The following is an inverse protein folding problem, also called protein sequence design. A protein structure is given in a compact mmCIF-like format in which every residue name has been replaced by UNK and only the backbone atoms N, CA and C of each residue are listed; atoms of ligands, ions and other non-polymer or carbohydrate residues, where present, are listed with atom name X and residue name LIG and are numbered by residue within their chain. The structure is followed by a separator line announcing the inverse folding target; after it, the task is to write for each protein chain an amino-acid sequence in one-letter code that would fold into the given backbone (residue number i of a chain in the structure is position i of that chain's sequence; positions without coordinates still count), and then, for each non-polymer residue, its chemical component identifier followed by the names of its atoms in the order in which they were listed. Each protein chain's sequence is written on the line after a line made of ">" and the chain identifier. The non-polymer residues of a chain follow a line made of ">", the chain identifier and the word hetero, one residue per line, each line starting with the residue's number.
data_IF_538507716742
#
_entry.id   IF_538507716742
#
_cell.length_a   1.000
_cell.length_b   1.000
_cell.length_c   1.000
_cell.angle_alpha   90.00
_cell.angle_beta   90.00
_cell.angle_gamma   90.00
#
_symmetry.space_group_name_H-M   'P 1'
#
loop_
_entity.id
_entity.type
_entity.pdbx_description
1 polymer ?
#
# COMPACT_ATOMS: atom_id res chain seq x y z
N UNK A 1 2.97 -0.52 10.18
CA UNK A 1 2.76 -0.03 9.12
C UNK A 1 1.53 -0.70 7.66
N UNK A 2 2.10 -2.20 7.89
CA UNK A 2 0.65 -2.47 7.34
C UNK A 2 -0.79 -2.34 7.64
N UNK A 3 -1.35 -2.24 8.76
CA UNK A 3 -2.57 -1.25 9.13
C UNK A 3 -2.79 -0.10 8.87
N UNK A 4 -2.01 0.63 8.78
CA UNK A 4 -2.25 2.17 7.92
C UNK A 4 -1.94 1.91 6.78
N UNK A 5 -1.47 1.25 5.99
CA UNK A 5 -1.79 1.11 4.60
C UNK A 5 -3.05 0.96 4.31
N UNK A 6 -3.93 -0.56 5.24
CA UNK A 6 -4.99 -0.88 4.58
C UNK A 6 -6.00 0.37 5.01
N UNK A 7 -5.99 0.91 5.82
CA UNK A 7 -6.59 1.91 6.36
C UNK A 7 -6.70 3.10 5.14
N UNK A 8 -5.78 3.58 5.08
CA UNK A 8 -5.96 4.42 3.37
C UNK A 8 -6.63 3.66 2.53
N UNK A 9 -5.98 2.83 2.18
CA UNK A 9 -6.27 2.07 1.04
C UNK A 9 -8.32 1.49 1.25
N UNK A 10 -8.61 1.58 1.72
CA UNK A 10 -10.12 1.90 2.58
C UNK A 10 -10.92 2.55 2.27
N UNK A 11 -10.20 3.77 2.84
CA UNK A 11 -10.49 5.08 2.21
C UNK A 11 -10.79 5.82 0.64
N UNK A 12 -10.44 4.62 0.37
CA UNK A 12 -10.17 5.12 -1.78
C UNK A 12 -10.95 4.44 -2.14
N UNK A 13 -11.13 2.85 -1.51
CA UNK A 13 -11.51 1.62 -2.56
C UNK A 13 -13.23 1.81 -2.73
N UNK A 14 -14.18 1.34 -3.46
CA UNK A 14 -15.57 1.39 -3.48
C UNK A 14 -15.69 0.07 -2.44
N UNK A 15 -15.02 -1.07 -2.48
CA UNK A 15 -14.89 -2.61 -1.55
C UNK A 15 -13.83 -2.54 -0.55
N UNK A 16 -14.27 -1.84 0.37
CA UNK A 16 -13.40 -1.87 1.32
C UNK A 16 -13.07 -3.40 2.00
N UNK A 17 -14.22 -4.46 1.91
CA UNK A 17 -14.07 -5.61 2.61
C UNK A 17 -13.45 -6.75 1.69
N UNK A 18 -12.60 -6.52 0.58
CA UNK A 18 -11.87 -6.81 -0.52
C UNK A 18 -10.03 -6.67 -0.24
N UNK A 19 -9.83 -5.13 0.70
CA UNK A 19 -8.75 -4.55 0.99
C UNK A 19 -8.50 -5.77 2.33
N UNK A 20 -6.91 -6.39 1.23
CA UNK A 20 -5.95 -7.13 2.31
C UNK A 20 -4.60 -6.60 2.25
N UNK A 21 -4.15 -6.35 3.30
CA UNK A 21 -2.46 -6.75 3.42
C UNK A 21 -1.62 -7.51 4.06
N UNK A 22 -0.58 -7.56 3.39
CA UNK A 22 0.23 -8.79 3.57
C UNK A 22 1.92 -8.08 3.72
N UNK A 23 2.80 -8.48 4.71
CA UNK A 23 3.98 -8.30 4.80
C UNK A 23 5.00 -9.34 4.79
N UNK A 24 5.62 -8.83 3.81
CA UNK A 24 6.88 -9.43 3.71
C UNK A 24 8.35 -8.95 3.44
N UNK A 25 9.37 -10.36 4.07
CA UNK A 25 10.77 -9.20 4.13
C UNK A 25 11.23 -9.95 2.62
N UNK A 26 12.14 -9.23 2.23
CA UNK A 26 13.18 -9.58 0.98
C UNK A 26 14.17 -8.76 0.78
N UNK A 27 15.02 -9.25 0.95
CA UNK A 27 16.43 -8.60 0.67
C UNK A 27 16.85 -7.73 1.70
N UNK A 28 16.42 -7.67 2.79
CA UNK A 28 16.54 -6.76 4.12
C UNK A 28 15.26 -5.31 3.73
N UNK A 29 14.65 -5.85 2.91
CA UNK A 29 13.41 -4.65 2.94
C UNK A 29 12.14 -5.39 3.08
N UNK A 30 11.16 -4.41 3.46
CA UNK A 30 9.93 -4.85 4.08
C UNK A 30 8.92 -4.47 3.05
N UNK A 31 8.38 -5.47 2.24
CA UNK A 31 7.29 -5.45 1.12
C UNK A 31 6.06 -5.71 1.64
N UNK A 32 5.19 -4.81 1.70
CA UNK A 32 4.13 -4.35 1.56
C UNK A 32 3.21 -4.60 0.43
N UNK A 33 2.27 -5.79 0.36
CA UNK A 33 1.20 -6.37 -1.04
C UNK A 33 -0.19 -6.45 -0.39
N UNK A 34 -0.32 -5.01 -1.32
CA UNK A 34 -1.34 -4.90 -1.08
C UNK A 34 -2.58 -5.23 -2.16
N UNK A 35 -3.52 -5.78 -1.71
CA UNK A 35 -4.61 -6.34 -2.01
C UNK A 35 -6.10 -5.46 -2.09
N UNK A 36 -6.72 -5.25 -3.08
CA UNK A 36 -7.76 -4.50 -3.61
C UNK A 36 -8.51 -5.01 -4.94
N UNK A 37 -10.01 -5.21 -4.82
CA UNK A 37 -11.14 -5.33 -5.72
C UNK A 37 -10.41 -5.65 -7.25
N UNK A 38 -10.74 -6.35 -8.35
CA UNK A 38 -9.97 -5.94 -9.29
C UNK A 38 -10.47 -4.33 -9.95
N UNK A 39 -11.50 -4.29 -9.56
CA UNK A 39 -12.09 -2.73 -10.19
C UNK A 39 -11.51 -1.78 -9.50
N UNK A 40 -11.12 -2.01 -8.32
CA UNK A 40 -10.45 -0.51 -7.72
C UNK A 40 -9.04 -0.46 -7.74
N UNK A 41 -8.92 -1.16 -8.34
CA UNK A 41 -7.15 -0.95 -8.69
C UNK A 41 -6.64 0.60 -8.87
N UNK A 42 -7.33 0.62 -10.32
CA UNK A 42 -7.15 2.29 -10.55
C UNK A 42 -7.47 3.64 -9.56
N UNK A 43 -8.08 2.60 -8.54
CA UNK A 43 -8.64 3.87 -7.59
C UNK A 43 -7.12 3.77 -6.08
N UNK A 44 -6.19 2.83 -5.97
CA UNK A 44 -5.66 2.66 -5.17
C UNK A 44 -3.82 3.36 -6.10
N UNK A 45 -3.94 3.16 -7.24
CA UNK A 45 -2.78 3.61 -8.34
C UNK A 45 -2.95 5.13 -8.84
N UNK A 46 -4.27 5.60 -9.41
CA UNK A 46 -4.67 6.86 -9.47
C UNK A 46 -3.77 7.26 -10.38
N UNK A 47 -4.07 8.49 -11.10
CA UNK A 47 -3.99 8.82 -12.79
C UNK A 47 -2.27 8.99 -12.44
N UNK A 48 -1.43 8.81 -13.48
CA UNK A 48 0.26 8.89 -13.63
C UNK A 48 0.90 7.96 -12.41
N UNK A 49 0.07 6.99 -11.28
CA UNK A 49 0.43 6.50 -10.67
C UNK A 49 0.66 7.30 -9.45
N UNK A 50 -0.05 8.69 -9.23
CA UNK A 50 0.12 9.68 -8.10
C UNK A 50 -0.44 9.40 -7.00
N UNK A 51 -1.48 8.37 -6.75
CA UNK A 51 -2.27 7.81 -5.28
C UNK A 51 -0.88 6.70 -4.70
N UNK A 52 -0.96 6.16 -5.72
CA UNK A 52 0.09 5.06 -4.88
C UNK A 52 1.79 5.77 -4.67
N UNK A 53 1.71 6.41 -5.17
CA UNK A 53 3.03 7.26 -4.81
C UNK A 53 2.84 7.89 -3.45
N UNK A 54 1.50 8.47 -3.41
CA UNK A 54 1.29 9.44 -1.62
C UNK A 54 1.45 7.73 -0.85
N UNK A 55 1.10 6.96 -1.55
CA UNK A 55 0.86 5.90 -0.49
C UNK A 55 2.12 5.51 0.00
N UNK A 56 2.85 5.82 -0.71
CA UNK A 56 4.36 5.17 -0.90
C UNK A 56 4.69 6.21 0.18
N UNK A 57 4.57 7.33 -0.06
CA UNK A 57 5.36 8.41 0.68
C UNK A 57 4.91 8.52 2.39
N UNK A 58 3.24 7.83 2.18
CA UNK A 58 3.08 8.23 3.68
C UNK A 58 3.50 6.68 4.91
N UNK A 59 3.78 5.65 3.69
CA UNK A 59 4.03 4.49 4.72
C UNK A 59 5.76 4.88 4.77
N UNK A 60 6.41 5.08 4.12
CA UNK A 60 8.09 5.65 4.30
C UNK A 60 8.28 6.37 5.53
N UNK A 61 7.30 7.47 5.31
CA UNK A 61 7.82 8.08 6.35
C UNK A 61 7.08 7.76 7.80
N UNK A 62 6.02 7.11 8.02
CA UNK A 62 5.91 6.17 9.07
C UNK A 62 6.61 5.00 9.68
N UNK A 63 7.69 4.74 8.70
CA UNK A 63 8.80 3.48 8.97
C UNK A 63 10.01 4.42 8.98
N UNK A 64 10.37 5.60 8.92
CA UNK A 64 11.84 6.47 8.92
C UNK A 64 12.53 5.95 10.00
N UNK A 65 11.99 5.64 11.27
CA UNK A 65 12.97 5.50 12.17
C UNK A 65 13.56 3.88 12.13
N UNK A 66 12.82 3.12 11.59
CA UNK A 66 13.89 1.80 11.28
C UNK A 66 14.76 1.86 10.16
N UNK A 67 15.07 3.01 9.66
CA UNK A 67 15.85 2.87 8.34
C UNK A 67 15.39 1.99 7.32
N UNK A 68 14.83 0.86 7.34
CA UNK A 68 14.03 0.08 6.33
C UNK A 68 13.76 0.76 5.05
N UNK A 69 14.27 0.12 4.10
CA UNK A 69 13.50 0.36 2.66
C UNK A 69 12.16 -0.60 2.65
N UNK A 70 11.12 0.20 2.11
CA UNK A 70 9.77 -0.16 1.95
C UNK A 70 9.01 -0.02 0.93
N UNK A 71 8.60 -1.26 0.36
CA UNK A 71 7.90 -1.27 -1.27
C UNK A 71 7.04 -1.43 -0.97
N UNK A 72 5.72 -1.34 -1.73
CA UNK A 72 4.52 -1.08 -1.53
C UNK A 72 4.16 -2.02 -3.16
N UNK A 73 3.58 -3.03 -2.75
CA UNK A 73 3.31 -3.84 -4.55
C UNK A 73 1.55 -3.98 -4.20
N UNK A 74 0.98 -3.36 -5.36
CA UNK A 74 -0.29 -3.57 -5.90
C UNK A 74 -0.74 -4.57 -6.63
N UNK A 75 -1.70 -5.13 -5.99
CA UNK A 75 -2.73 -6.34 -6.85
C UNK A 75 -4.02 -6.52 -6.74
N UNK A 76 -4.67 -6.68 -7.90
CA UNK A 76 -6.10 -6.92 -7.99
C UNK A 76 -6.51 -8.09 -8.39
#
# INVERSE_FOLDING_TARGET
>A
MAELLAYLARELVDDPGAVHVESEERDGALVLHLQVAPDDVGKVIGRGGRIVRALRTVVRASSARDGRRVLVEIAG
#
